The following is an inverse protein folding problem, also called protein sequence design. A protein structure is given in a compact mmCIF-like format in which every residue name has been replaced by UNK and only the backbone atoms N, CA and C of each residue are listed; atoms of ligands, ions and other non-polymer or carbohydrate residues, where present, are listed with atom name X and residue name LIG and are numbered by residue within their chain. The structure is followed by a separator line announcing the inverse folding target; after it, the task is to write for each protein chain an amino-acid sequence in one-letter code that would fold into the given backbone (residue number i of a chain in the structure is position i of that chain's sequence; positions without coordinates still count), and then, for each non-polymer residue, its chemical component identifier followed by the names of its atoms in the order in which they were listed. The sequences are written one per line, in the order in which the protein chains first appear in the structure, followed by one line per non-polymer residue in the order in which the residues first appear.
data_IF_200443590098
#
_entry.id   IF_200443590098
#
_cell.length_a   1.000
_cell.length_b   1.000
_cell.length_c   1.000
_cell.angle_alpha   90.00
_cell.angle_beta   90.00
_cell.angle_gamma   90.00
#
_symmetry.space_group_name_H-M   'P 1'
#
loop_
_entity.id
_entity.type
_entity.pdbx_description
1 polymer ?
#
# COMPACT_ATOMS: atom_id res chain seq x y z
N UNK A 1 -48.08 -11.57 -35.50
CA UNK A 1 -46.39 -12.14 -35.43
C UNK A 1 -45.79 -10.98 -34.80
N UNK A 2 -45.99 -9.95 -35.19
CA UNK A 2 -45.54 -8.91 -34.66
C UNK A 2 -45.32 -8.57 -33.20
N UNK A 3 -46.50 -9.32 -32.30
CA UNK A 3 -46.28 -9.24 -30.89
C UNK A 3 -45.62 -10.15 -30.27
N UNK A 4 -44.89 -11.57 -30.64
CA UNK A 4 -44.30 -12.59 -30.28
C UNK A 4 -42.67 -11.77 -30.81
N UNK A 5 -42.66 -11.40 -31.41
CA UNK A 5 -41.12 -10.32 -32.35
C UNK A 5 -40.77 -9.01 -31.05
N UNK A 6 -42.00 -8.42 -30.48
CA UNK A 6 -41.76 -7.31 -29.46
C UNK A 6 -41.78 -8.13 -28.32
N UNK A 7 -42.51 -9.31 -28.12
CA UNK A 7 -42.01 -9.82 -26.66
C UNK A 7 -40.60 -10.40 -26.15
N UNK A 8 -39.80 -10.78 -27.55
CA UNK A 8 -38.97 -11.84 -27.86
C UNK A 8 -37.54 -10.33 -27.52
N UNK A 9 -37.93 -9.17 -28.68
CA UNK A 9 -37.15 -7.99 -28.65
C UNK A 9 -37.15 -7.72 -26.92
N UNK A 10 -38.29 -7.52 -26.33
CA UNK A 10 -38.60 -6.75 -25.08
C UNK A 10 -37.61 -7.33 -23.78
N UNK A 11 -37.57 -9.02 -24.47
CA UNK A 11 -36.78 -10.00 -23.71
C UNK A 11 -35.36 -9.69 -23.14
N UNK A 12 -35.22 -9.99 -24.75
CA UNK A 12 -33.48 -9.39 -24.89
C UNK A 12 -33.04 -8.25 -24.52
N UNK A 13 -33.70 -7.01 -24.34
CA UNK A 13 -33.80 -6.15 -24.25
C UNK A 13 -33.12 -6.01 -22.68
N UNK A 14 -34.13 -6.51 -22.02
CA UNK A 14 -34.13 -6.20 -20.46
C UNK A 14 -32.94 -7.04 -20.34
N UNK A 15 -32.84 -8.31 -20.72
CA UNK A 15 -31.70 -9.19 -20.08
C UNK A 15 -30.32 -8.35 -20.42
N UNK A 16 -30.24 -7.96 -21.68
CA UNK A 16 -29.21 -6.97 -22.31
C UNK A 16 -28.45 -5.89 -20.99
N UNK A 17 -29.99 -5.31 -20.63
CA UNK A 17 -29.59 -4.38 -19.57
C UNK A 17 -29.11 -5.02 -18.35
N UNK A 18 -29.45 -5.98 -18.20
CA UNK A 18 -29.26 -7.12 -16.76
C UNK A 18 -27.90 -7.11 -16.62
N UNK A 19 -27.22 -7.65 -17.80
CA UNK A 19 -26.19 -7.86 -17.86
C UNK A 19 -25.12 -7.02 -18.38
N UNK A 20 -26.16 -5.27 -18.57
CA UNK A 20 -25.01 -4.24 -18.34
C UNK A 20 -24.95 -4.21 -17.08
N UNK A 21 -25.57 -4.11 -16.44
CA UNK A 21 -25.82 -3.46 -14.70
C UNK A 21 -25.18 -4.40 -14.12
N UNK A 22 -25.37 -5.37 -14.35
CA UNK A 22 -23.84 -6.71 -14.04
C UNK A 22 -22.41 -6.55 -14.02
N UNK A 23 -22.30 -6.23 -15.12
CA UNK A 23 -20.75 -5.88 -15.59
C UNK A 23 -20.32 -4.37 -15.03
N UNK A 24 -21.45 -3.07 -15.30
CA UNK A 24 -20.98 -2.36 -14.63
C UNK A 24 -21.08 -2.17 -13.01
N UNK A 25 -21.28 -3.03 -12.59
CA UNK A 25 -21.02 -3.32 -11.14
C UNK A 25 -20.13 -4.24 -10.35
N UNK A 26 -20.17 -4.85 -10.81
CA UNK A 26 -18.63 -5.50 -11.28
C UNK A 26 -17.47 -5.03 -11.95
N UNK A 27 -17.26 -4.14 -12.53
CA UNK A 27 -16.30 -3.24 -12.78
C UNK A 27 -16.18 -2.22 -11.49
N UNK A 28 -17.22 -1.44 -11.14
CA UNK A 28 -17.02 -0.57 -9.92
C UNK A 28 -16.69 -1.26 -8.85
N UNK A 29 -16.59 -2.60 -8.50
CA UNK A 29 -16.47 -3.08 -7.46
C UNK A 29 -14.76 -3.42 -7.13
N UNK A 30 -14.53 -3.96 -8.85
CA UNK A 30 -13.03 -4.45 -8.95
C UNK A 30 -12.48 -2.79 -9.02
N UNK A 31 -12.99 -2.01 -9.24
CA UNK A 31 -11.88 -0.23 -8.99
C UNK A 31 -11.64 -0.21 -7.84
N UNK A 32 -12.91 -0.27 -6.99
CA UNK A 32 -12.67 -0.41 -5.27
C UNK A 32 -11.48 -1.01 -4.75
N UNK A 33 -11.71 -2.39 -4.87
CA UNK A 33 -10.73 -3.40 -4.31
C UNK A 33 -9.68 -3.06 -4.86
N UNK A 34 -9.03 -2.71 -6.17
CA UNK A 34 -7.82 -2.03 -6.70
C UNK A 34 -7.48 -0.74 -5.96
N UNK A 35 -8.11 0.14 -5.77
CA UNK A 35 -8.01 1.31 -4.94
C UNK A 35 -7.26 1.47 -3.95
N UNK A 36 -8.46 -0.28 -3.15
CA UNK A 36 -7.87 0.09 -1.49
C UNK A 36 -6.74 -0.75 -1.21
N UNK A 37 -7.00 -1.64 -2.35
CA UNK A 37 -5.36 -2.55 -1.93
C UNK A 37 -4.11 -1.72 -2.82
N UNK A 38 -4.37 -0.51 -4.14
CA UNK A 38 -3.40 0.71 -4.25
C UNK A 38 -3.13 1.42 -2.74
N UNK A 39 -3.83 1.70 -1.91
CA UNK A 39 -3.73 2.75 -0.63
C UNK A 39 -3.19 2.02 0.52
N UNK A 40 -3.41 1.14 1.04
CA UNK A 40 -2.86 0.26 1.37
C UNK A 40 -0.93 -0.13 1.63
N UNK A 41 -1.16 -0.47 0.19
CA UNK A 41 0.39 -1.03 -0.54
C UNK A 41 1.17 0.35 0.08
N UNK A 42 0.59 1.22 -0.46
CA UNK A 42 1.13 3.14 0.34
C UNK A 42 1.78 3.14 1.70
N UNK A 43 0.74 3.06 2.32
CA UNK A 43 0.86 2.96 3.36
C UNK A 43 1.66 1.79 4.43
N UNK A 44 1.76 0.93 3.99
CA UNK A 44 2.33 -0.21 4.21
C UNK A 44 3.90 0.30 3.87
N UNK A 45 4.50 1.13 2.58
CA UNK A 45 5.50 1.25 2.18
C UNK A 45 5.92 2.64 2.72
N UNK A 46 5.23 3.51 3.04
CA UNK A 46 5.46 4.62 4.28
C UNK A 46 6.00 4.21 5.36
N UNK A 47 5.24 3.50 5.93
CA UNK A 47 5.18 2.86 7.63
C UNK A 47 6.88 1.96 7.08
N UNK A 48 7.07 1.25 6.43
CA UNK A 48 8.22 0.00 5.96
C UNK A 48 9.51 1.16 5.98
N UNK A 49 9.34 2.36 5.42
CA UNK A 49 10.33 3.71 5.02
C UNK A 49 10.84 4.29 6.56
N UNK A 50 9.41 4.72 6.94
CA UNK A 50 9.36 5.25 8.11
C UNK A 50 10.45 4.63 9.59
N UNK A 51 10.06 3.53 9.63
CA UNK A 51 10.10 2.54 10.46
C UNK A 51 12.09 2.21 10.30
N UNK A 52 12.40 2.34 9.00
CA UNK A 52 13.81 1.94 8.43
C UNK A 52 14.91 3.29 8.79
N UNK A 53 14.13 4.50 8.37
CA UNK A 53 14.56 5.60 9.18
C UNK A 53 15.02 5.84 10.74
N UNK A 54 13.96 5.34 11.32
CA UNK A 54 14.42 5.16 12.74
C UNK A 54 15.15 4.55 13.13
N UNK A 55 15.36 3.24 12.55
CA UNK A 55 16.08 2.26 13.19
C UNK A 55 17.29 2.46 12.61
N UNK A 56 17.78 3.39 11.50
CA UNK A 56 19.15 3.71 10.79
C UNK A 56 19.00 4.96 11.47
N UNK A 57 18.89 5.82 11.63
CA UNK A 57 19.04 6.76 12.90
C UNK A 57 19.13 6.30 14.27
N UNK A 58 18.84 5.70 14.66
CA UNK A 58 19.24 4.51 16.35
C UNK A 58 20.88 4.25 16.17
N UNK A 59 21.19 3.14 14.67
CA UNK A 59 21.98 2.39 14.20
C UNK A 59 23.44 4.04 14.41
N UNK A 60 23.22 4.87 13.82
CA UNK A 60 23.60 5.66 13.96
C UNK A 60 24.12 6.52 15.41
N UNK A 61 22.78 6.76 15.74
CA UNK A 61 23.16 7.44 17.34
C UNK A 61 24.07 6.16 18.65
N UNK A 62 23.91 5.04 17.97
CA UNK A 62 24.91 4.26 18.82
C UNK A 62 26.10 4.05 18.43
N UNK A 63 26.47 4.38 17.05
CA UNK A 63 27.83 4.11 16.43
C UNK A 63 28.87 5.34 17.32
N UNK A 64 27.93 6.51 16.81
CA UNK A 64 28.28 7.51 17.24
C UNK A 64 28.93 7.67 18.93
N UNK A 65 27.93 6.81 19.80
CA UNK A 65 28.42 6.94 21.29
C UNK A 65 29.55 5.97 21.54
N UNK A 66 29.39 4.98 20.71
CA UNK A 66 30.25 3.47 21.11
C UNK A 66 31.38 4.21 20.52
N UNK A 67 31.68 5.14 19.27
CA UNK A 67 33.17 5.85 18.83
C UNK A 67 33.09 7.14 20.18
N UNK A 68 32.53 7.71 20.66
CA UNK A 68 32.59 8.67 21.59
C UNK A 68 33.26 8.16 23.16
N UNK A 69 32.93 6.73 23.06
CA UNK A 69 33.02 6.09 23.96
C UNK A 69 34.76 5.46 24.53
N UNK A 70 34.89 4.90 23.22
CA UNK A 70 36.30 4.63 22.55
C UNK A 70 37.64 5.94 22.49
N UNK A 71 36.75 6.86 22.51
CA UNK A 71 37.75 8.32 22.35
C UNK A 71 38.46 8.55 23.46
N UNK A 72 37.30 8.66 24.84
CA UNK A 72 37.28 9.10 25.97
C UNK A 72 38.57 8.32 26.36
N UNK A 73 38.34 6.74 26.13
CA UNK A 73 39.01 5.54 26.81
C UNK A 73 40.48 5.60 26.47
N UNK A 74 40.48 6.13 24.94
CA UNK A 74 42.20 6.59 24.82
C UNK A 74 42.27 7.01 24.99
N UNK A 75 41.75 8.61 25.40
CA UNK A 75 42.20 9.60 26.00
C UNK A 75 42.86 9.17 27.40
N UNK A 76 41.88 8.73 27.97
CA UNK A 76 42.32 8.90 29.62
C UNK A 76 43.81 7.50 29.08
N UNK A 77 43.73 6.62 28.81
CA UNK A 77 44.73 5.43 28.64
C UNK A 77 46.12 5.99 28.44
N UNK A 78 45.93 7.34 27.49
CA UNK A 78 47.08 8.44 27.04
C UNK A 78 47.60 9.17 28.64
N UNK A 79 46.36 9.60 29.36
CA UNK A 79 46.88 10.39 30.33
C UNK A 79 47.36 9.88 31.60
N UNK A 80 47.33 8.30 31.59
CA UNK A 80 47.63 7.93 32.35
C UNK A 80 49.19 7.22 32.25
N UNK A 81 49.42 7.19 31.25
CA UNK A 81 51.20 7.03 30.77
C UNK A 81 52.05 7.86 31.74
#
# INVERSE_FOLDING_TARGET
MTGIENITGRIQADVQGEIDRIQADARAEAEKISASYAARADRECADLLSRGEAAAQEQARRLVSAAGMASRQMTLAAKQE
#
